data_IF_314820927191
#
_entry.id   IF_314820927191
#
_cell.length_a   1.000
_cell.length_b   1.000
_cell.length_c   1.000
_cell.angle_alpha   90.00
_cell.angle_beta   90.00
_cell.angle_gamma   90.00
#
_symmetry.space_group_name_H-M   'P 1'
#
loop_
_entity.id
_entity.type
_entity.pdbx_description
1 polymer ?
#
# COMPACT_ATOMS: atom_id res chain seq x y z
N UNK A 1 1.33 7.62 7.74
CA UNK A 1 1.03 7.24 9.20
C UNK A 1 2.15 7.24 9.84
N UNK A 2 2.69 8.09 10.71
CA UNK A 2 4.11 7.49 11.31
C UNK A 2 3.57 6.64 12.67
N UNK A 3 4.03 5.80 12.77
CA UNK A 3 3.67 4.80 14.15
C UNK A 3 4.81 5.10 14.88
N UNK A 4 5.27 5.10 16.15
CA UNK A 4 5.98 5.58 17.28
C UNK A 4 5.89 4.67 17.68
N UNK A 5 7.08 4.06 17.92
CA UNK A 5 6.99 2.79 19.82
C UNK A 5 8.38 2.95 20.31
N UNK A 6 8.78 4.27 19.74
CA UNK A 6 10.55 5.06 20.87
C UNK A 6 9.96 4.52 22.51
N UNK A 7 10.56 3.28 22.58
CA UNK A 7 10.31 3.12 24.51
C UNK A 7 8.94 2.78 24.77
N UNK A 8 7.88 2.69 23.90
CA UNK A 8 7.09 2.28 25.16
C UNK A 8 6.34 0.94 24.18
N UNK A 9 5.26 -0.07 25.12
CA UNK A 9 4.98 -0.79 24.73
C UNK A 9 3.89 -0.67 23.69
N UNK A 10 3.97 -1.65 22.39
CA UNK A 10 2.64 -1.44 21.62
C UNK A 10 1.70 -2.22 22.15
N UNK A 11 0.18 -1.39 21.46
CA UNK A 11 -0.75 -1.67 21.35
C UNK A 11 -1.62 -1.57 19.83
N UNK A 12 -1.80 -2.84 19.12
CA UNK A 12 -1.44 -3.12 17.93
C UNK A 12 -3.25 -2.89 17.47
N UNK A 13 -3.87 -3.51 18.69
CA UNK A 13 -4.95 -3.35 19.08
C UNK A 13 -6.08 -2.21 19.02
N UNK A 14 -5.26 -0.81 19.68
CA UNK A 14 -5.58 0.27 20.18
C UNK A 14 -5.14 1.26 18.70
N UNK A 15 -4.04 0.95 17.84
CA UNK A 15 -3.47 1.32 16.77
C UNK A 15 -4.38 1.09 15.70
N UNK A 16 -4.76 0.02 15.59
CA UNK A 16 -6.11 -0.15 14.42
C UNK A 16 -6.86 0.23 14.75
N UNK A 17 -7.38 0.55 15.83
CA UNK A 17 -8.80 1.22 16.14
C UNK A 17 -8.89 2.67 15.96
N UNK A 18 -7.59 3.53 16.75
CA UNK A 18 -7.61 4.43 16.00
C UNK A 18 -7.14 5.11 14.48
N UNK A 19 -6.92 4.35 13.55
CA UNK A 19 -6.35 4.61 12.81
C UNK A 19 -7.79 3.83 11.54
N UNK A 20 -8.78 2.95 11.97
CA UNK A 20 -9.97 2.67 11.49
C UNK A 20 -10.83 4.11 11.75
N UNK A 21 -10.59 4.62 13.23
CA UNK A 21 -11.28 6.05 13.26
C UNK A 21 -11.08 6.53 13.20
N UNK A 22 -9.51 7.25 12.59
CA UNK A 22 -9.42 8.11 12.03
C UNK A 22 -9.74 8.40 10.20
N UNK A 23 -9.67 7.22 9.78
CA UNK A 23 -10.29 6.88 8.12
C UNK A 23 -11.59 7.42 7.95
N UNK A 24 -12.43 6.71 9.00
CA UNK A 24 -14.01 7.08 9.48
C UNK A 24 -14.14 8.50 9.68
N UNK A 25 -13.74 8.93 10.27
CA UNK A 25 -13.77 10.85 10.10
C UNK A 25 -13.23 11.23 8.93
N UNK A 26 -12.69 11.34 8.28
CA UNK A 26 -11.95 11.73 7.00
C UNK A 26 -12.86 11.59 6.25
N UNK A 27 -14.03 10.17 5.68
CA UNK A 27 -14.89 10.07 5.12
C UNK A 27 -15.73 10.89 5.59
N UNK A 28 -16.06 11.08 6.94
CA UNK A 28 -17.26 11.93 7.45
C UNK A 28 -17.29 13.08 7.29
N UNK A 29 -16.14 13.93 6.96
CA UNK A 29 -15.40 15.18 6.76
C UNK A 29 -15.99 16.00 5.51
N UNK A 30 -15.08 14.92 4.31
CA UNK A 30 -16.01 15.23 3.45
C UNK A 30 -16.94 14.02 2.46
N UNK A 31 -17.52 14.11 1.70
CA UNK A 31 -18.76 13.25 1.11
C UNK A 31 -18.18 12.67 0.15
N UNK A 32 -17.01 13.64 -0.91
CA UNK A 32 -16.55 13.31 -1.43
C UNK A 32 -15.01 12.60 -2.26
N UNK A 33 -14.19 12.61 -1.03
CA UNK A 33 -13.18 12.25 -0.78
C UNK A 33 -12.76 10.67 -0.89
N UNK A 34 -11.94 10.51 -1.56
CA UNK A 34 -11.22 9.08 -1.40
C UNK A 34 -10.46 8.65 -1.34
N UNK A 35 -10.04 7.36 -0.19
CA UNK A 35 -8.85 7.64 0.70
C UNK A 35 -8.30 6.53 -0.32
N UNK A 36 -6.78 6.13 -0.50
CA UNK A 36 -6.12 4.73 -0.50
C UNK A 36 -4.81 5.02 0.45
N UNK A 37 -4.98 3.65 0.93
CA UNK A 37 -4.32 3.24 2.07
C UNK A 37 -3.08 2.59 1.33
N UNK A 38 -1.70 3.39 1.69
CA UNK A 38 -0.23 3.02 1.20
C UNK A 38 0.02 2.37 2.29
N UNK A 39 0.54 1.02 2.33
CA UNK A 39 1.13 -0.01 2.99
C UNK A 39 2.25 0.03 3.45
N UNK A 40 3.36 0.37 4.46
CA UNK A 40 5.08 0.40 4.13
C UNK A 40 5.38 -0.65 5.85
N UNK A 41 6.55 -1.30 5.59
CA UNK A 41 6.67 -2.55 6.47
C UNK A 41 7.85 -2.17 7.23
N UNK A 42 8.59 -1.18 6.91
CA UNK A 42 9.18 -0.17 7.97
C UNK A 42 9.46 0.91 7.14
N UNK A 43 10.45 1.78 8.37
CA UNK A 43 11.15 3.24 7.88
C UNK A 43 9.64 4.12 8.06
N UNK A 44 9.69 4.90 8.69
CA UNK A 44 11.07 5.33 9.98
C UNK A 44 10.98 4.40 10.72
N UNK A 45 9.99 3.45 11.05
CA UNK A 45 9.86 2.99 12.15
C UNK A 45 9.99 1.07 11.64
N UNK A 46 10.45 0.36 12.50
CA UNK A 46 10.66 -1.05 11.90
C UNK A 46 9.01 -1.59 12.46
N UNK A 47 8.76 -2.54 11.85
CA UNK A 47 7.48 -3.18 12.32
C UNK A 47 6.23 -2.41 12.45
N UNK A 48 5.96 -1.96 11.29
CA UNK A 48 5.11 -0.83 11.01
C UNK A 48 3.43 -1.68 11.19
N UNK A 49 2.29 -0.53 11.69
CA UNK A 49 1.25 -1.78 11.63
C UNK A 49 0.46 -2.20 10.31
N UNK A 50 0.53 -1.26 9.39
CA UNK A 50 0.17 -1.65 8.20
C UNK A 50 1.31 -1.89 6.42
N UNK A 51 1.86 -3.29 7.28
CA UNK A 51 3.19 -3.17 6.36
C UNK A 51 2.97 -3.91 4.89
N UNK A 52 1.37 -4.68 4.48
CA UNK A 52 1.44 -5.33 3.52
C UNK A 52 -0.27 -4.76 2.85
N UNK A 53 -0.15 -5.05 1.55
CA UNK A 53 -1.53 -4.92 1.36
C UNK A 53 -2.92 -5.47 1.47
N UNK A 54 -2.88 -6.76 2.38
CA UNK A 54 -3.39 -7.16 2.96
C UNK A 54 -4.03 -6.76 4.14
N UNK A 55 -3.07 -5.71 4.59
CA UNK A 55 -3.53 -5.52 6.27
C UNK A 55 -4.40 -3.88 5.85
N UNK A 56 -3.95 -3.37 4.51
CA UNK A 56 -4.31 -1.94 3.95
C UNK A 56 -5.80 -2.38 3.41
N UNK A 57 -6.44 -3.52 2.53
CA UNK A 57 -7.54 -4.31 2.16
C UNK A 57 -8.36 -4.70 3.72
N UNK A 58 -7.76 -5.01 4.34
CA UNK A 58 -8.14 -5.24 6.04
C UNK A 58 -9.35 -3.69 6.15
N UNK A 59 -8.89 -3.21 6.56
CA UNK A 59 -8.56 -1.78 7.04
C UNK A 59 -9.57 -1.29 6.53
N UNK A 60 -9.34 -1.27 4.98
CA UNK A 60 -10.32 -0.33 4.04
C UNK A 60 -11.90 -1.15 3.83
N UNK A 61 -12.21 -2.41 4.17
CA UNK A 61 -13.09 -3.11 4.34
C UNK A 61 -14.04 -2.84 5.67
N UNK A 62 -12.99 -2.93 6.80
CA UNK A 62 -13.80 -1.86 7.96
C UNK A 62 -14.27 -0.70 8.30
N UNK A 63 -14.11 -0.05 7.11
CA UNK A 63 -14.47 1.50 7.40
C UNK A 63 -16.29 1.42 6.87
N UNK A 64 -16.76 2.49 7.27
CA UNK A 64 -17.83 2.88 7.27
C UNK A 64 -18.86 3.07 5.89
N UNK A 65 -17.38 3.42 5.00
CA UNK A 65 -17.95 3.50 3.69
C UNK A 65 -16.44 2.69 2.45
N UNK A 66 -16.59 1.29 2.74
CA UNK A 66 -15.56 1.24 2.13
C UNK A 66 -15.36 0.92 0.48
N UNK A 67 -16.77 1.67 -0.21
CA UNK A 67 -16.62 1.94 -1.75
C UNK A 67 -15.79 3.63 -2.00
N UNK A 68 -15.32 3.72 -0.62
CA UNK A 68 -14.35 5.32 -1.15
C UNK A 68 -12.88 4.58 -0.18
N UNK A 69 -12.93 3.51 -0.17
CA UNK A 69 -11.28 3.58 0.65
C UNK A 69 -10.91 2.19 -0.26
N UNK A 70 -9.81 2.62 -1.03
CA UNK A 70 -8.74 1.44 -1.75
C UNK A 70 -7.43 1.20 -1.82
N UNK A 71 -6.81 0.70 -2.06
CA UNK A 71 -5.12 0.75 -1.70
C UNK A 71 -4.44 1.65 -2.68
N UNK A 72 -3.24 1.98 -2.17
CA UNK A 72 -2.21 2.34 -2.93
C UNK A 72 -1.18 1.47 -2.66
N UNK A 73 -0.29 0.65 -4.31
CA UNK A 73 0.38 0.22 -4.08
C UNK A 73 2.16 0.96 -4.30
N UNK A 74 2.91 0.70 -3.33
CA UNK A 74 4.21 1.11 -3.76
C UNK A 74 5.23 0.13 -4.25
N UNK A 75 5.73 -0.15 -4.93
CA UNK A 75 7.13 -1.27 -5.69
C UNK A 75 7.78 -1.99 -4.67
N UNK A 76 8.71 -0.69 -4.05
CA UNK A 76 9.74 -0.77 -3.07
C UNK A 76 9.39 -1.07 -1.87
N UNK A 77 7.88 -0.83 -1.35
CA UNK A 77 7.29 -1.20 -0.21
C UNK A 77 6.98 -2.52 -0.29
N UNK A 78 6.70 -2.90 -0.88
CA UNK A 78 6.32 -4.61 -1.56
C UNK A 78 7.38 -5.47 -1.13
N UNK A 79 8.68 -4.73 -1.74
CA UNK A 79 9.77 -5.51 -1.49
C UNK A 79 10.19 -5.88 -0.19
N UNK A 80 10.20 -4.23 0.93
CA UNK A 80 10.50 -4.29 2.13
C UNK A 80 10.33 -4.99 2.96
N UNK A 81 8.65 -5.85 2.64
CA UNK A 81 7.68 -6.87 3.19
C UNK A 81 8.71 -7.91 2.82
N UNK A 82 9.49 -8.38 1.79
CA UNK A 82 9.74 -9.83 1.46
C UNK A 82 8.52 -10.27 0.53
N UNK A 83 7.73 -9.66 0.07
CA UNK A 83 6.67 -9.98 -0.89
C UNK A 83 7.29 -10.10 -2.49
N UNK A 84 6.26 -10.33 -3.46
CA UNK A 84 6.51 -9.89 -4.86
C UNK A 84 5.59 -9.10 -5.31
N UNK A 85 5.67 -8.15 -5.70
CA UNK A 85 4.96 -6.63 -6.20
C UNK A 85 3.99 -7.30 -7.24
N UNK A 86 4.11 -7.84 -7.47
CA UNK A 86 3.11 -8.41 -8.43
C UNK A 86 2.29 -9.05 -8.52
N UNK A 87 2.73 -9.79 -7.12
CA UNK A 87 1.93 -10.70 -6.91
C UNK A 87 0.68 -9.95 -5.54
N UNK A 88 1.12 -9.06 -5.20
CA UNK A 88 0.42 -7.63 -4.29
C UNK A 88 -0.62 -7.25 -5.49
N UNK A 89 -0.08 -6.39 -6.60
CA UNK A 89 -0.61 -6.17 -7.46
C UNK A 89 -2.28 -7.37 -7.96
N UNK A 90 -1.77 -8.28 -8.28
CA UNK A 90 -2.93 -9.74 -8.34
C UNK A 90 -4.00 -9.48 -7.36
N UNK A 91 -3.24 -9.65 -6.16
CA UNK A 91 -4.00 -9.74 -4.87
C UNK A 91 -5.10 -8.93 -4.89
N UNK A 92 -4.35 -7.66 -4.64
CA UNK A 92 -4.76 -6.06 -4.63
C UNK A 92 -6.06 -6.21 -5.76
N UNK A 93 -6.00 -6.25 -7.06
CA UNK A 93 -6.77 -6.35 -8.20
C UNK A 93 -7.93 -7.19 -8.33
N UNK A 94 -7.96 -8.89 -7.52
CA UNK A 94 -9.03 -9.90 -6.75
C UNK A 94 -9.90 -8.92 -6.70
N UNK A 95 -9.60 -7.86 -5.34
CA UNK A 95 -10.55 -7.21 -4.52
C UNK A 95 -11.23 -5.84 -5.22
N UNK A 96 -10.84 -5.63 -6.52
CA UNK A 96 -11.46 -4.01 -7.19
C UNK A 96 -10.83 -2.80 -6.34
N UNK A 97 -9.67 -2.85 -5.65
CA UNK A 97 -9.08 -2.58 -4.80
C UNK A 97 -7.92 -1.10 -4.42
N UNK A 98 -7.10 -1.83 -6.05
CA UNK A 98 -6.13 -1.61 -6.28
C UNK A 98 -6.70 -0.09 -7.10
N UNK A 99 -5.96 1.47 -6.67
CA UNK A 99 -6.65 2.34 -7.48
C UNK A 99 -5.40 3.07 -7.65
N UNK A 100 -4.18 3.31 -6.84
CA UNK A 100 -3.17 3.67 -7.20
C UNK A 100 -1.97 3.02 -7.31
N UNK A 101 -0.72 3.17 -7.96
CA UNK A 101 0.29 2.68 -8.42
C UNK A 101 1.18 3.77 -8.05
N UNK A 102 2.61 3.58 -7.13
CA UNK A 102 4.21 3.81 -7.14
C UNK A 102 5.01 3.03 -7.73
N UNK A 103 5.15 2.88 -9.03
CA UNK A 103 6.57 2.02 -9.35
C UNK A 103 7.68 3.04 -9.23
N UNK A 104 8.27 2.18 -8.37
CA UNK A 104 10.21 2.14 -7.94
C UNK A 104 10.62 1.10 -8.04
N UNK A 105 11.89 0.75 -7.44
CA UNK A 105 12.60 -0.05 -7.08
C UNK A 105 13.27 -0.47 -5.56
N UNK A 106 13.90 -1.85 -5.18
CA UNK A 106 14.51 -1.81 -4.20
C UNK A 106 15.45 -3.32 -4.28
N UNK A 107 16.58 -2.93 -3.75
CA UNK A 107 17.38 -4.35 -3.80
C UNK A 107 17.60 -4.32 -2.46
N UNK A 108 17.33 -4.27 -1.31
CA UNK A 108 17.44 -4.92 0.11
C UNK A 108 16.04 -4.82 0.93
N UNK A 109 16.00 -5.46 2.00
CA UNK A 109 14.62 -5.27 3.34
C UNK A 109 14.46 -4.56 4.36
N UNK A 110 15.63 -3.16 4.14
CA UNK A 110 15.96 -2.21 4.84
C UNK A 110 15.93 -1.04 4.16
N UNK A 111 15.93 0.42 4.89
CA UNK A 111 15.55 1.25 3.67
C UNK A 111 14.96 1.06 3.07
N UNK A 112 13.99 2.22 2.66
CA UNK A 112 13.69 2.79 1.60
C UNK A 112 14.78 3.51 0.74
N UNK A 113 15.02 3.16 -0.85
CA UNK A 113 15.85 2.90 -1.54
C UNK A 113 14.68 4.39 -2.49
N UNK A 114 13.62 4.12 -2.83
CA UNK A 114 13.00 4.49 -4.12
C UNK A 114 13.89 4.92 -5.37
N UNK A 115 14.39 3.68 -5.83
CA UNK A 115 15.40 3.73 -7.15
C UNK A 115 13.87 3.38 -8.23
N UNK A 116 14.62 4.40 -10.06
CA UNK A 116 14.17 3.99 -10.40
C UNK A 116 13.20 2.59 -10.81
N UNK A 117 12.37 2.69 -11.66
CA UNK A 117 11.75 0.94 -11.55
C UNK A 117 12.52 0.42 -12.50
N UNK A 118 12.82 -0.94 -12.26
CA UNK A 118 13.66 -1.60 -13.41
C UNK A 118 14.98 -1.89 -13.13
N UNK A 119 15.57 -0.61 -12.15
CA UNK A 119 16.99 -0.03 -11.85
C UNK A 119 17.68 -1.60 -11.32
N UNK A 120 17.29 -1.92 -10.06
CA UNK A 120 17.56 -3.46 -9.48
C UNK A 120 17.43 -4.67 -9.64
N UNK A 121 15.70 -4.75 -10.48
CA UNK A 121 15.59 -6.18 -10.67
C UNK A 121 14.50 -5.93 -11.77
N UNK A 122 15.03 -6.11 -13.23
CA UNK A 122 14.08 -5.53 -14.22
C UNK A 122 13.42 -6.80 -14.18
N UNK A 123 13.50 -8.18 -13.70
CA UNK A 123 12.73 -8.98 -13.60
C UNK A 123 11.42 -9.14 -13.23
N UNK A 124 11.77 -8.34 -11.95
CA UNK A 124 10.68 -7.95 -10.84
C UNK A 124 9.65 -7.05 -11.33
N UNK A 125 10.59 -5.93 -12.20
CA UNK A 125 9.36 -4.66 -12.68
C UNK A 125 8.37 -5.12 -14.02
N UNK A 126 9.56 -6.00 -15.26
CA UNK A 126 8.33 -6.70 -16.02
C UNK A 126 7.23 -7.63 -15.42
N UNK A 127 7.25 -8.22 -14.29
CA UNK A 127 6.48 -9.20 -13.73
C UNK A 127 5.32 -8.88 -13.29
N UNK A 128 5.46 -7.25 -12.59
CA UNK A 128 4.49 -6.29 -12.70
C UNK A 128 3.88 -5.23 -13.51
N UNK A 129 4.16 -5.34 -14.66
CA UNK A 129 4.22 -4.84 -16.38
C UNK A 129 3.09 -5.82 -16.43
N UNK A 130 3.06 -7.44 -16.57
CA UNK A 130 2.70 -7.98 -17.01
C UNK A 130 1.44 -8.37 -16.09
N UNK A 131 1.07 -8.38 -14.63
CA UNK A 131 -0.03 -8.26 -13.95
C UNK A 131 -1.08 -7.23 -13.96
N UNK A 132 -0.43 -5.98 -14.31
CA UNK A 132 -0.75 -4.50 -14.53
C UNK A 132 -1.84 -5.09 -16.22
N UNK A 133 -0.69 -5.47 -17.01
CA UNK A 133 -1.88 -5.69 -18.02
C UNK A 133 -3.06 -6.89 -18.36
N UNK A 134 -2.69 -7.92 -17.83
CA UNK A 134 -3.46 -9.38 -17.48
C UNK A 134 -4.85 -8.65 -16.25
N UNK A 135 -4.38 -7.74 -15.67
CA UNK A 135 -5.66 -7.44 -14.83
C UNK A 135 -6.71 -6.44 -15.82
N UNK A 136 -5.83 -6.17 -16.56
CA UNK A 136 -6.79 -4.81 -17.62
C UNK A 136 -6.39 -2.94 -16.18
N UNK A 137 -5.50 -3.25 -15.65
CA UNK A 137 -5.30 -1.57 -14.94
C UNK A 137 -4.94 -0.37 -15.85
N UNK A 138 -5.83 0.59 -15.14
CA UNK A 138 -5.76 1.57 -16.24
C UNK A 138 -6.99 1.72 -16.50
N UNK A 139 -7.83 0.79 -16.71
CA UNK A 139 -9.17 0.98 -17.69
C UNK A 139 -10.38 1.16 -16.87
N UNK A 140 -10.18 1.58 -15.88
CA UNK A 140 -11.60 2.56 -14.73
C UNK A 140 -11.05 4.15 -14.47
N UNK A 141 -9.85 4.16 -14.86
CA UNK A 141 -9.19 5.44 -14.31
C UNK A 141 -7.85 5.33 -13.40
N UNK A 142 -7.98 3.87 -12.91
CA UNK A 142 -6.78 3.93 -11.89
C UNK A 142 -5.05 5.04 -12.31
N UNK A 143 -4.43 5.05 -11.25
CA UNK A 143 -3.02 6.05 -11.20
C UNK A 143 -1.75 5.34 -11.55
N UNK A 144 -0.92 5.65 -12.17
CA UNK A 144 0.06 4.96 -12.10
C UNK A 144 1.18 6.37 -11.85
N UNK A 145 2.23 6.32 -10.68
CA UNK A 145 3.03 7.15 -10.44
C UNK A 145 4.39 6.62 -10.31
N UNK A 146 5.57 7.37 -10.02
CA UNK A 146 6.38 7.36 -10.24
C UNK A 146 7.03 7.58 -9.07
N UNK A 147 7.41 6.94 -7.52
CA UNK A 147 7.89 7.17 -6.70
C UNK A 147 9.38 7.49 -6.65
N UNK A 148 10.66 8.13 -6.57
CA UNK A 148 11.42 8.40 -7.00
C UNK A 148 12.69 9.71 -6.46
#
# INVERSE_FOLDING_TARGET
>A
MCESDFGEAKDAKLAYQRLLETVNQMLAYDPVVEIWIEPKPNEPMDQAYLPTIGHALAIAQLTRDPKRVGCLIESAHALLAGLDPADEIDFAMTFGKLWSLHLNDQNGLKFDQDKPFGSANLRVAFNQVRALERNGYGKNGEYVCFDV
#
